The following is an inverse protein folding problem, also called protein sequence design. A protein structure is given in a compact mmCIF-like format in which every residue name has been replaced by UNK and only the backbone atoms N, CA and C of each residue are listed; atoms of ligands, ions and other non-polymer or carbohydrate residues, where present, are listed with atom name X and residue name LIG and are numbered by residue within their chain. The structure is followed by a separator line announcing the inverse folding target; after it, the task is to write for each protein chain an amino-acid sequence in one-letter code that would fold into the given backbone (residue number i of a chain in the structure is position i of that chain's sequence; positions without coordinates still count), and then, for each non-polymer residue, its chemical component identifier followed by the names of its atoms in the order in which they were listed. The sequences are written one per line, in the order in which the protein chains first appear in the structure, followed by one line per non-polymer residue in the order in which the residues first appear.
data_IF_314143165985
#
_entry.id   IF_314143165985
#
_cell.length_a   1.000
_cell.length_b   1.000
_cell.length_c   1.000
_cell.angle_alpha   90.00
_cell.angle_beta   90.00
_cell.angle_gamma   90.00
#
_symmetry.space_group_name_H-M   'P 1'
#
loop_
_entity.id
_entity.type
_entity.pdbx_description
1 polymer ?
#
# COMPACT_ATOMS: atom_id res chain seq x y z
N UNK A 1 -12.02 -7.80 -5.46
CA UNK A 1 -12.86 -6.39 -5.51
C UNK A 1 -12.77 -5.55 -6.93
N UNK A 2 -11.47 -5.01 -7.22
CA UNK A 2 -11.85 -4.56 -8.81
C UNK A 2 -12.92 -5.03 -9.76
N UNK A 3 -12.25 -5.97 -10.18
CA UNK A 3 -13.05 -6.92 -10.70
C UNK A 3 -14.04 -6.79 -10.87
N UNK A 4 -15.16 -6.73 -9.47
CA UNK A 4 -16.28 -7.12 -9.40
C UNK A 4 -17.32 -6.27 -9.84
N UNK A 5 -16.51 -4.99 -9.00
CA UNK A 5 -17.43 -3.71 -9.61
C UNK A 5 -17.74 -3.40 -10.93
N UNK A 6 -16.39 -3.56 -11.98
CA UNK A 6 -16.71 -3.82 -13.84
C UNK A 6 -17.72 -4.61 -13.57
N UNK A 7 -17.99 -5.50 -13.27
CA UNK A 7 -18.64 -6.61 -13.27
C UNK A 7 -20.29 -6.45 -13.15
N UNK A 8 -20.56 -6.31 -11.99
CA UNK A 8 -21.76 -5.52 -10.88
C UNK A 8 -22.79 -5.07 -11.69
N UNK A 9 -22.78 -4.16 -12.91
CA UNK A 9 -23.82 -3.65 -14.11
C UNK A 9 -24.29 -4.59 -14.91
N UNK A 10 -23.53 -5.94 -15.20
CA UNK A 10 -23.50 -6.52 -16.11
C UNK A 10 -24.56 -7.98 -15.92
N UNK A 11 -24.59 -8.09 -14.82
CA UNK A 11 -25.64 -9.30 -14.05
C UNK A 11 -26.59 -9.12 -13.29
N UNK A 12 -27.63 -7.70 -13.95
CA UNK A 12 -29.08 -7.71 -13.10
C UNK A 12 -28.59 -8.13 -11.83
N UNK A 13 -29.93 -8.41 -11.22
CA UNK A 13 -30.18 -9.02 -9.67
C UNK A 13 -28.79 -9.09 -8.76
N UNK A 14 -28.13 -9.67 -9.59
CA UNK A 14 -26.80 -10.07 -9.06
C UNK A 14 -25.98 -9.03 -8.26
N UNK A 15 -25.98 -8.03 -9.15
CA UNK A 15 -25.59 -6.41 -8.83
C UNK A 15 -25.58 -5.76 -7.52
N UNK A 16 -26.51 -6.10 -6.46
CA UNK A 16 -26.76 -5.73 -5.60
C UNK A 16 -26.40 -6.25 -4.53
N UNK A 17 -26.13 -8.21 -4.56
CA UNK A 17 -25.19 -8.62 -3.78
C UNK A 17 -24.20 -8.56 -3.41
N UNK A 18 -23.36 -8.60 -5.08
CA UNK A 18 -22.08 -8.30 -5.02
C UNK A 18 -21.33 -7.07 -4.62
N UNK A 19 -22.21 -6.22 -4.57
CA UNK A 19 -21.97 -4.72 -3.81
C UNK A 19 -22.07 -4.62 -2.68
N UNK A 20 -23.09 -5.04 -2.26
CA UNK A 20 -23.06 -5.93 -0.96
C UNK A 20 -22.23 -6.50 0.31
N UNK A 21 -21.56 -7.83 -1.03
CA UNK A 21 -20.62 -8.47 -0.26
C UNK A 21 -18.82 -7.45 -0.64
N UNK A 22 -18.84 -6.62 -1.49
CA UNK A 22 -17.72 -5.84 -1.62
C UNK A 22 -17.44 -5.35 -0.56
N UNK A 23 -18.65 -4.33 -0.05
CA UNK A 23 -18.70 -3.76 1.43
C UNK A 23 -18.36 -4.14 2.41
N UNK A 24 -18.88 -5.47 2.56
CA UNK A 24 -18.50 -6.78 3.75
C UNK A 24 -16.75 -6.50 3.82
N UNK A 25 -16.67 -7.57 2.54
CA UNK A 25 -14.89 -7.73 2.34
C UNK A 25 -14.20 -6.58 2.53
N UNK A 26 -14.25 -5.16 2.27
CA UNK A 26 -14.01 -3.85 3.17
C UNK A 26 -13.69 -3.68 4.56
N UNK A 27 -14.68 -3.99 4.77
CA UNK A 27 -15.22 -3.88 6.04
C UNK A 27 -14.24 -5.04 6.98
N UNK A 28 -14.49 -5.89 6.69
CA UNK A 28 -13.56 -6.83 6.94
C UNK A 28 -11.71 -7.18 6.87
N UNK A 29 -11.53 -6.88 5.64
CA UNK A 29 -10.19 -6.08 6.01
C UNK A 29 -9.40 -4.87 6.74
N UNK A 30 -10.56 -3.89 6.57
CA UNK A 30 -10.04 -2.44 7.83
C UNK A 30 -10.14 -3.84 9.55
N UNK A 31 -10.88 -4.55 9.86
CA UNK A 31 -10.72 -5.32 11.26
C UNK A 31 -9.42 -6.08 10.92
N UNK A 32 -8.76 -6.66 9.92
CA UNK A 32 -8.06 -7.56 10.06
C UNK A 32 -6.95 -6.48 9.47
N UNK A 33 -6.65 -5.07 9.38
CA UNK A 33 -6.26 -4.53 9.48
C UNK A 33 -5.97 -3.80 10.76
N UNK A 34 -7.05 -3.35 11.81
CA UNK A 34 -6.71 -3.32 13.26
C UNK A 34 -5.96 -4.01 14.08
N UNK A 35 -6.34 -5.43 14.15
CA UNK A 35 -5.85 -6.33 14.89
C UNK A 35 -3.72 -6.67 14.26
N UNK A 36 -4.06 -6.71 13.11
CA UNK A 36 -2.95 -6.57 12.78
C UNK A 36 -1.50 -5.37 12.99
N UNK A 37 -1.98 -4.39 12.99
CA UNK A 37 -1.74 -2.92 13.85
C UNK A 37 -0.92 -2.71 15.12
N UNK A 38 -2.02 -3.35 15.63
CA UNK A 38 -2.00 -3.61 16.93
C UNK A 38 -1.15 -4.16 17.59
N UNK A 39 -1.13 -5.58 16.89
CA UNK A 39 0.09 -6.85 17.37
C UNK A 39 1.24 -6.43 17.09
N UNK A 40 1.57 -5.71 15.73
CA UNK A 40 2.71 -4.72 15.30
C UNK A 40 2.88 -3.82 16.04
N UNK A 41 2.27 -2.61 16.64
CA UNK A 41 2.32 -1.89 17.96
C UNK A 41 3.04 -2.22 18.64
N UNK A 42 2.38 -3.25 19.50
CA UNK A 42 2.97 -4.07 20.59
C UNK A 42 4.59 -4.71 20.42
N UNK A 43 4.53 -5.42 19.30
CA UNK A 43 5.68 -5.96 18.71
C UNK A 43 7.21 -4.62 19.11
N UNK A 44 6.97 -3.72 18.58
CA UNK A 44 7.19 -2.15 18.46
C UNK A 44 8.01 -1.76 19.91
N UNK A 45 6.83 -1.95 20.87
CA UNK A 45 6.62 -1.31 21.84
C UNK A 45 7.27 -1.89 23.17
N UNK A 46 6.88 -3.18 23.14
CA UNK A 46 6.99 -4.31 24.25
C UNK A 46 8.76 -5.16 23.88
N UNK A 47 9.14 -4.81 22.98
CA UNK A 47 10.31 -5.96 22.36
C UNK A 47 11.41 -4.92 22.17
N UNK A 48 12.99 -4.80 22.80
CA UNK A 48 13.65 -4.34 22.22
C UNK A 48 13.62 -4.26 20.75
N UNK A 49 13.73 -3.40 19.54
CA UNK A 49 13.93 -3.34 18.48
C UNK A 49 15.16 -3.01 18.25
N UNK A 50 16.14 -4.26 17.11
CA UNK A 50 17.21 -3.94 17.16
C UNK A 50 17.15 -3.32 15.96
N UNK A 51 18.79 -2.75 15.23
CA UNK A 51 18.76 -1.88 14.08
C UNK A 51 18.26 -3.26 12.45
N UNK A 52 18.32 -4.17 13.20
CA UNK A 52 18.08 -4.99 12.00
C UNK A 52 16.22 -5.78 12.08
N UNK A 53 16.07 -5.06 12.97
CA UNK A 53 14.01 -5.07 12.98
C UNK A 53 13.72 -4.46 12.11
N UNK A 54 14.58 -3.36 11.56
CA UNK A 54 14.06 -2.08 10.64
C UNK A 54 14.22 -2.73 9.34
N UNK A 55 13.14 -3.55 9.16
CA UNK A 55 13.26 -4.19 7.73
C UNK A 55 12.29 -3.46 6.69
N UNK A 56 12.25 -3.09 5.28
CA UNK A 56 11.25 -3.34 4.41
C UNK A 56 9.77 -2.95 4.68
N UNK A 57 9.86 -4.53 5.37
CA UNK A 57 8.39 -5.05 5.57
C UNK A 57 7.42 -4.23 6.43
N UNK A 58 8.20 -2.97 7.44
CA UNK A 58 7.37 -2.20 8.00
C UNK A 58 6.64 -0.72 6.80
N UNK A 59 7.26 -0.83 5.08
CA UNK A 59 6.01 -0.29 4.19
C UNK A 59 5.49 -1.19 3.74
N UNK A 60 4.82 -2.28 4.33
CA UNK A 60 3.66 -3.14 4.20
C UNK A 60 2.50 -2.70 5.17
N UNK A 61 2.25 -2.18 6.08
CA UNK A 61 2.01 -1.55 7.04
C UNK A 61 1.23 -0.11 6.33
N UNK A 62 1.83 0.67 6.34
CA UNK A 62 1.39 1.32 5.33
C UNK A 62 1.17 1.25 4.09
N UNK A 63 1.11 0.32 3.07
CA UNK A 63 1.00 -0.08 2.34
C UNK A 63 -0.46 -0.84 2.87
N UNK A 64 -0.74 -1.50 3.30
CA UNK A 64 -2.16 -1.98 3.62
C UNK A 64 -2.81 -0.64 3.75
N UNK A 65 -3.08 0.24 4.22
CA UNK A 65 -3.47 1.18 4.70
C UNK A 65 -4.01 2.08 3.45
N UNK A 66 -2.51 2.58 2.46
CA UNK A 66 -3.37 2.78 0.83
C UNK A 66 -4.05 2.29 0.49
N UNK A 67 -4.09 0.45 0.51
CA UNK A 67 -5.20 -0.39 -0.23
C UNK A 67 -6.25 -0.16 0.73
N UNK A 68 -6.35 -0.20 1.52
CA UNK A 68 -8.03 0.11 2.48
C UNK A 68 -8.55 1.21 1.60
N UNK A 69 -7.35 2.71 1.70
CA UNK A 69 -8.07 4.11 1.10
C UNK A 69 -8.76 3.62 -0.19
N UNK A 70 -8.16 2.95 -1.21
CA UNK A 70 -7.99 2.86 -2.56
C UNK A 70 -9.18 2.62 -2.63
N UNK A 71 -10.01 1.21 -1.95
CA UNK A 71 -10.46 0.56 -2.17
C UNK A 71 -11.68 0.78 -1.25
N UNK A 72 -11.95 1.99 0.07
CA UNK A 72 -12.55 3.04 0.27
C UNK A 72 -13.20 3.85 -0.99
N UNK A 73 -12.19 4.69 -1.58
CA UNK A 73 -12.45 5.87 -2.44
C UNK A 73 -13.05 4.71 -3.79
N UNK A 74 -12.64 3.35 -4.53
CA UNK A 74 -13.53 3.21 -5.21
C UNK A 74 -14.80 2.53 -5.20
N UNK A 75 -15.10 2.38 -3.52
CA UNK A 75 -16.85 2.04 -3.20
C UNK A 75 -17.81 3.29 -3.09
N UNK A 76 -16.73 4.35 -2.39
CA UNK A 76 -17.53 6.12 -2.85
C UNK A 76 -17.59 6.15 -4.32
N UNK A 77 -17.07 6.25 -4.91
CA UNK A 77 -16.92 6.30 -6.48
C UNK A 77 -17.73 5.51 -7.38
N UNK A 78 -18.13 4.08 -6.86
CA UNK A 78 -19.23 3.44 -7.73
C UNK A 78 -20.79 3.46 -6.84
N UNK A 79 -21.60 3.76 -7.82
CA UNK A 79 -23.28 3.99 -7.50
C UNK A 79 -23.86 2.51 -7.44
N UNK A 80 -24.09 2.59 -6.23
CA UNK A 80 -24.74 0.88 -5.74
C UNK A 80 -26.36 1.09 -6.10
N UNK A 81 -27.13 1.99 -6.43
CA UNK A 81 -28.44 2.07 -6.23
C UNK A 81 -29.20 1.83 -5.40
N UNK A 82 -28.89 1.78 -4.35
CA UNK A 82 -28.93 1.06 -3.04
C UNK A 82 -29.43 2.01 -1.96
N UNK A 83 -30.44 2.16 -1.57
CA UNK A 83 -30.76 3.18 -0.77
C UNK A 83 -29.98 2.86 0.90
N UNK A 84 -29.61 1.63 1.85
CA UNK A 84 -28.55 1.21 2.43
C UNK A 84 -27.59 1.46 1.69
N UNK A 85 -26.91 1.20 1.28
CA UNK A 85 -25.48 1.55 0.89
C UNK A 85 -24.82 3.33 0.88
N UNK A 86 -26.18 3.67 0.27
CA UNK A 86 -25.84 4.94 -0.06
C UNK A 86 -26.02 5.87 1.44
N UNK A 87 -26.93 5.01 2.25
CA UNK A 87 -26.58 6.01 3.94
C UNK A 87 -25.53 5.72 4.79
N UNK A 88 -24.85 4.48 4.57
CA UNK A 88 -23.66 4.50 4.69
C UNK A 88 -21.80 5.28 3.94
N UNK A 89 -22.65 6.24 2.93
CA UNK A 89 -21.70 6.79 2.45
C UNK A 89 -20.58 7.50 3.08
N UNK A 90 -21.02 8.28 4.69
CA UNK A 90 -20.52 9.34 5.39
C UNK A 90 -19.90 8.77 5.86
N UNK A 91 -19.81 7.37 6.57
CA UNK A 91 -19.00 6.78 7.09
C UNK A 91 -17.91 6.07 6.68
N UNK A 92 -17.92 5.50 5.47
CA UNK A 92 -16.90 5.31 3.94
C UNK A 92 -16.02 6.32 3.79
N UNK A 93 -16.77 7.58 3.81
CA UNK A 93 -16.06 8.33 3.49
C UNK A 93 -14.77 9.23 4.99
N UNK A 94 -15.46 9.06 5.93
CA UNK A 94 -14.90 9.50 7.02
C UNK A 94 -13.51 8.25 6.99
N UNK A 95 -14.11 6.78 7.21
CA UNK A 95 -12.60 5.86 7.36
C UNK A 95 -11.62 5.83 6.11
N UNK A 96 -12.21 6.32 5.05
CA UNK A 96 -10.94 6.36 3.84
C UNK A 96 -10.19 7.76 4.36
N UNK A 97 -10.88 8.67 4.42
CA UNK A 97 -10.14 9.75 4.77
C UNK A 97 -9.00 9.60 5.89
N UNK A 98 -9.38 9.00 6.97
CA UNK A 98 -8.45 8.51 8.61
C UNK A 98 -7.80 7.07 8.03
N UNK A 99 -7.98 6.51 7.34
CA UNK A 99 -7.05 5.59 6.18
C UNK A 99 -5.67 6.46 5.65
N UNK A 100 -6.23 7.02 4.51
CA UNK A 100 -5.66 7.70 4.10
C UNK A 100 -4.42 8.61 4.66
N UNK A 101 -4.90 9.34 5.73
CA UNK A 101 -4.09 10.09 6.91
C UNK A 101 -3.26 9.28 7.70
N UNK A 102 -3.65 8.02 8.15
CA UNK A 102 -2.55 6.90 8.92
C UNK A 102 -1.75 6.57 7.73
N UNK A 103 -1.92 6.36 6.82
CA UNK A 103 -1.08 5.87 5.72
C UNK A 103 0.51 7.32 5.46
N UNK A 104 -0.41 8.14 5.64
CA UNK A 104 0.58 9.50 5.48
C UNK A 104 1.66 9.83 6.49
N UNK A 105 0.98 9.70 8.03
CA UNK A 105 1.90 9.72 8.90
C UNK A 105 2.89 8.37 9.00
N UNK A 106 2.66 7.07 8.44
CA UNK A 106 3.47 6.13 8.59
C UNK A 106 5.05 6.47 7.43
N UNK A 107 4.57 8.13 6.36
CA UNK A 107 5.80 7.77 5.79
C UNK A 107 7.01 8.92 6.49
N UNK A 108 6.69 9.71 7.25
CA UNK A 108 8.09 10.54 7.96
C UNK A 108 8.50 9.41 9.09
N UNK A 109 7.58 8.80 9.44
CA UNK A 109 8.40 7.36 10.64
C UNK A 109 9.49 6.46 9.65
N UNK A 110 9.04 5.73 8.46
CA UNK A 110 9.42 5.14 7.65
C UNK A 110 11.04 5.65 6.45
N UNK A 111 10.61 7.25 6.75
CA UNK A 111 11.64 7.53 5.95
C UNK A 111 12.62 8.04 6.97
N UNK A 112 12.73 8.33 8.29
CA UNK A 112 13.49 8.31 9.66
C UNK A 112 14.46 7.34 9.43
N UNK A 113 13.25 6.02 10.07
CA UNK A 113 13.67 4.66 10.01
C UNK A 113 14.98 4.16 8.73
N UNK A 114 14.49 4.84 7.67
CA UNK A 114 15.71 4.42 6.00
C UNK A 114 16.68 5.13 6.35
N UNK A 115 16.73 6.12 6.67
CA UNK A 115 17.67 8.18 6.88
C UNK A 115 18.79 7.22 8.19
N UNK A 116 18.11 6.38 9.08
CA UNK A 116 18.90 6.34 10.43
C UNK A 116 19.76 4.70 9.85
N UNK A 117 19.11 4.04 9.29
CA UNK A 117 19.88 2.37 8.86
C UNK A 117 20.61 2.77 8.14
N UNK A 118 20.70 3.46 7.01
CA UNK A 118 21.25 4.07 5.70
C UNK A 118 22.32 4.65 6.49
N UNK A 119 21.87 5.63 6.74
CA UNK A 119 22.86 6.77 7.10
C UNK A 119 23.58 6.81 8.43
N UNK A 120 23.56 6.67 9.05
CA UNK A 120 24.08 6.85 10.39
C UNK A 120 24.73 5.41 10.64
N UNK A 121 24.00 4.24 10.25
CA UNK A 121 24.78 2.81 10.62
C UNK A 121 25.76 2.55 8.79
N UNK A 122 25.55 2.97 8.04
CA UNK A 122 26.53 3.20 6.92
C UNK A 122 25.84 1.39 6.28
N UNK A 123 24.76 1.27 6.77
CA UNK A 123 24.62 -0.45 6.08
C UNK A 123 24.06 -0.90 4.74
N UNK A 124 25.59 -0.95 4.03
CA UNK A 124 25.41 -1.00 2.43
C UNK A 124 24.14 -1.55 2.27
N UNK A 125 23.83 -0.76 1.17
CA UNK A 125 22.17 -1.02 -0.18
C UNK A 125 22.57 -2.39 -0.64
N UNK A 126 22.47 -3.72 -0.53
CA UNK A 126 22.86 -4.20 -1.01
C UNK A 126 21.20 -5.22 -1.34
N UNK A 127 20.86 -5.62 -2.66
CA UNK A 127 19.88 -5.56 -3.22
C UNK A 127 19.05 -7.01 -2.38
N UNK A 128 18.04 -6.77 -2.13
CA UNK A 128 17.23 -8.20 -0.93
C UNK A 128 15.88 -7.97 -1.68
N UNK A 129 15.19 -8.98 -2.09
CA UNK A 129 13.91 -9.39 -2.67
C UNK A 129 12.82 -8.32 -1.66
N UNK A 130 13.36 -7.75 -0.21
CA UNK A 130 12.49 -7.02 0.20
C UNK A 130 12.57 -6.22 0.16
N UNK A 131 13.10 -5.04 -0.52
CA UNK A 131 12.96 -3.98 -1.20
C UNK A 131 11.45 -3.82 -2.03
N UNK A 132 11.28 -4.82 -2.65
CA UNK A 132 9.63 -4.96 -3.12
C UNK A 132 8.56 -4.67 -2.35
N UNK A 133 8.94 -4.54 -1.41
CA UNK A 133 7.81 -4.55 -0.09
C UNK A 133 8.02 -3.14 0.00
N UNK A 134 8.70 -2.34 -0.27
CA UNK A 134 8.74 -0.98 0.19
C UNK A 134 8.37 0.21 -1.29
N UNK A 135 8.90 -0.68 -2.61
CA UNK A 135 8.39 0.20 -3.72
C UNK A 135 7.01 -0.39 -4.26
N UNK A 136 6.00 -1.33 -3.32
CA UNK A 136 4.97 -1.68 -4.11
C UNK A 136 3.74 -0.78 -3.36
N UNK A 137 3.94 -0.48 -1.57
CA UNK A 137 3.48 0.96 -0.64
C UNK A 137 3.28 1.92 -1.26
N UNK A 138 4.08 2.89 -2.01
CA UNK A 138 4.55 3.73 -2.40
C UNK A 138 3.44 4.06 -3.75
N UNK A 139 4.01 2.97 -4.91
CA UNK A 139 3.07 3.00 -5.81
C UNK A 139 1.35 2.81 -5.36
N UNK A 140 1.28 2.34 -4.19
CA UNK A 140 -0.15 2.08 -3.56
C UNK A 140 -0.83 3.69 -3.19
N UNK A 141 0.36 4.48 -2.94
CA UNK A 141 -0.13 5.44 -1.84
C UNK A 141 -0.51 6.65 -3.19
N UNK A 142 0.24 6.68 -3.89
CA UNK A 142 0.26 7.53 -5.21
C UNK A 142 -1.27 7.27 -5.84
N UNK A 143 -1.51 6.03 -6.16
CA UNK A 143 -2.88 5.09 -6.80
C UNK A 143 -4.02 5.95 -5.75
N UNK A 144 -3.89 5.48 -4.33
CA UNK A 144 -4.61 5.71 -3.41
C UNK A 144 -5.24 7.11 -3.24
N UNK A 145 -4.40 7.76 -3.23
CA UNK A 145 -4.39 10.09 -3.16
C UNK A 145 -4.71 10.45 -4.27
N UNK A 146 -4.97 9.82 -5.46
CA UNK A 146 -5.38 10.03 -6.69
C UNK A 146 -6.77 9.90 -6.44
N UNK A 147 -7.22 8.44 -6.16
CA UNK A 147 -8.73 7.74 -6.31
C UNK A 147 -9.26 8.73 -5.28
N UNK A 148 -9.09 8.68 -4.09
CA UNK A 148 -9.39 9.79 -3.02
C UNK A 148 -9.78 10.89 -3.77
N UNK A 149 -8.54 11.53 -4.31
CA UNK A 149 -8.42 13.28 -4.75
C UNK A 149 -10.36 13.33 -5.82
N UNK A 150 -10.73 11.99 -6.27
CA UNK A 150 -11.70 12.04 -7.22
C UNK A 150 -13.25 11.95 -6.33
N UNK A 151 -12.88 10.91 -5.90
CA UNK A 151 -13.73 10.19 -4.29
C UNK A 151 -14.35 11.69 -3.69
N UNK A 152 -13.72 12.54 -3.23
CA UNK A 152 -13.91 13.36 -1.70
C UNK A 152 -14.15 14.66 -2.57
N UNK A 153 -13.95 14.92 -4.31
CA UNK A 153 -13.64 16.09 -4.93
C UNK A 153 -12.54 17.22 -4.18
N UNK A 154 -11.64 17.17 -4.30
CA UNK A 154 -10.19 17.61 -3.10
C UNK A 154 -9.12 17.57 -4.07
N UNK A 155 -9.43 18.81 -4.99
CA UNK A 155 -7.77 18.82 -5.76
C UNK A 155 -6.26 18.83 -5.15
N UNK A 156 -6.32 18.94 -3.74
CA UNK A 156 -4.77 18.97 -3.05
C UNK A 156 -4.06 17.42 -3.37
N UNK A 157 -5.01 16.37 -2.65
CA UNK A 157 -4.68 15.37 -3.07
C UNK A 157 -4.15 14.66 -4.56
N UNK A 158 -4.38 15.48 -5.70
CA UNK A 158 -3.88 15.00 -6.57
C UNK A 158 -2.84 15.89 -6.85
N UNK A 159 -1.71 16.75 -6.30
CA UNK A 159 -1.27 17.48 -6.15
C UNK A 159 -0.35 16.16 -5.34
N UNK A 160 -0.46 15.69 -5.12
CA UNK A 160 0.28 14.64 -3.46
C UNK A 160 0.63 13.68 -5.10
N UNK A 161 -0.65 12.81 -5.29
CA UNK A 161 -0.22 11.88 -6.10
C UNK A 161 0.84 11.88 -6.81
N UNK A 162 0.79 12.93 -7.68
CA UNK A 162 1.17 13.25 -8.76
C UNK A 162 2.98 13.16 -8.41
N UNK A 163 3.16 13.98 -7.26
CA UNK A 163 4.62 14.04 -6.72
C UNK A 163 5.23 12.58 -6.08
N UNK A 164 4.06 11.78 -5.93
CA UNK A 164 4.47 10.65 -5.07
C UNK A 164 4.73 9.37 -6.49
N UNK A 165 3.84 9.67 -7.34
CA UNK A 165 4.21 8.67 -8.88
C UNK A 165 5.54 8.97 -9.22
N UNK A 166 5.85 10.18 -9.21
CA UNK A 166 7.20 10.41 -9.21
C UNK A 166 8.63 9.60 -8.65
N UNK A 167 7.97 9.36 -6.99
CA UNK A 167 9.02 9.29 -6.02
C UNK A 167 8.75 7.60 -6.28
N UNK A 168 7.98 6.97 -6.36
CA UNK A 168 7.40 5.47 -6.63
C UNK A 168 8.04 4.94 -7.77
N UNK A 169 8.37 5.69 -9.32
CA UNK A 169 8.88 5.27 -9.93
C UNK A 169 10.18 5.40 -9.91
N UNK A 170 10.92 6.75 -9.22
CA UNK A 170 12.44 6.33 -8.94
C UNK A 170 12.69 5.41 -8.23
N UNK A 171 11.97 4.87 -7.08
CA UNK A 171 12.33 3.68 -6.38
C UNK A 171 11.98 2.35 -6.88
N UNK A 172 11.06 2.32 -8.10
CA UNK A 172 11.08 1.06 -9.08
C UNK A 172 12.39 0.61 -9.69
N UNK A 173 12.50 2.11 -10.33
CA UNK A 173 13.71 2.23 -11.55
C UNK A 173 15.61 1.26 -10.67
N UNK A 174 15.57 2.09 -9.43
CA UNK A 174 16.22 1.63 -8.58
C UNK A 174 16.39 0.20 -8.21
N UNK A 175 15.18 -0.37 -7.71
CA UNK A 175 15.15 -1.65 -7.07
C UNK A 175 15.24 -2.65 -8.51
N UNK A 176 14.52 -2.21 -9.48
CA UNK A 176 14.69 -3.18 -10.77
C UNK A 176 16.13 -3.08 -11.47
N UNK A 177 16.42 -2.07 -11.16
CA UNK A 177 18.64 -2.28 -11.76
C UNK A 177 18.54 -3.06 -10.59
N UNK A 178 18.60 -3.10 -9.08
CA UNK A 178 19.50 -3.35 -8.21
C UNK A 178 19.35 -5.27 -8.32
N UNK A 179 18.13 -5.61 -8.93
CA UNK A 179 17.17 -6.66 -9.42
C UNK A 179 18.29 -7.07 -10.44
N UNK A 180 18.24 -6.73 -11.64
CA UNK A 180 19.31 -7.06 -12.49
C UNK A 180 21.04 -7.11 -12.35
N UNK A 181 21.43 -6.33 -11.56
CA UNK A 181 22.80 -6.78 -11.61
C UNK A 181 23.27 -7.52 -10.33
N UNK A 182 21.87 -7.66 -9.44
CA UNK A 182 22.09 -9.38 -8.38
C UNK A 182 21.86 -10.07 -9.23
N UNK A 183 20.93 -10.71 -10.44
CA UNK A 183 21.02 -11.69 -11.30
C UNK A 183 22.08 -11.82 -12.05
N UNK A 184 22.52 -10.71 -12.50
CA UNK A 184 23.43 -10.46 -13.50
C UNK A 184 24.64 -11.46 -12.69
N UNK A 185 25.61 -10.97 -11.70
CA UNK A 185 26.20 -11.53 -10.77
C UNK A 185 26.19 -13.40 -10.55
N UNK A 186 24.85 -13.40 -10.12
CA UNK A 186 24.54 -14.55 -9.74
C UNK A 186 24.84 -16.03 -10.92
N UNK A 187 24.44 -15.47 -12.10
CA UNK A 187 24.34 -15.94 -13.98
C UNK A 187 25.91 -16.50 -13.75
N UNK A 188 26.83 -15.03 -13.44
CA UNK A 188 28.32 -15.32 -14.24
C UNK A 188 29.00 -16.60 -12.94
N UNK A 189 28.55 -16.07 -11.40
CA UNK A 189 28.98 -17.45 -10.23
C UNK A 189 28.46 -18.34 -11.18
N UNK A 190 27.08 -18.73 -11.11
CA UNK A 190 27.01 -20.09 -11.73
C UNK A 190 27.50 -20.81 -12.96
N UNK A 191 27.71 -19.53 -14.27
CA UNK A 191 28.40 -20.03 -15.31
C UNK A 191 30.21 -20.63 -14.77
N UNK A 192 30.96 -19.65 -13.50
CA UNK A 192 32.29 -20.16 -13.31
C UNK A 192 32.62 -21.69 -12.47
N UNK A 193 30.79 -21.45 -11.50
CA UNK A 193 30.66 -23.26 -10.97
C UNK A 193 30.66 -24.21 -11.85
N UNK A 194 30.59 -24.41 -12.80
CA UNK A 194 30.25 -25.01 -13.71
C UNK A 194 31.37 -25.10 -15.24
N UNK A 195 32.85 -25.46 -14.98
CA UNK A 195 33.20 -25.62 -16.36
C UNK A 195 33.35 -26.60 -17.23
N UNK A 196 33.11 -26.78 -18.45
CA UNK A 196 32.65 -27.93 -19.13
C UNK A 196 33.71 -28.85 -19.20
#
# INVERSE_FOLDING_TARGET
MILGTLIAPAVGDLGRTVFVLIHMLWGVGLGLYGIFIVLFAHRIFFFDVEFDDITPLLWVVMGAAAITTNAGSTLILTESGMPFLQSMRPFIDGVTLIMWAWATWWIPLLLLFGIWKHGVWHVPLAYTPMLWSLVFPLGMYALASLRLSLAADFPPLRAISYSMVWVALAAWIATAVGLVTASRESFRDFERSNPR
#
